data_IF_200431080369
#
_entry.id   IF_200431080369
#
_cell.length_a   1.000
_cell.length_b   1.000
_cell.length_c   1.000
_cell.angle_alpha   90.00
_cell.angle_beta   90.00
_cell.angle_gamma   90.00
#
_symmetry.space_group_name_H-M   'P 1'
#
loop_
_entity.id
_entity.type
_entity.pdbx_description
1 polymer ?
#
# COMPACT_ATOMS: atom_id res chain seq x y z
N UNK A 1 -1.94 -14.78 10.48
CA UNK A 1 -2.34 -14.05 11.45
C UNK A 1 -1.34 -13.07 11.88
N UNK A 2 -0.21 -13.60 12.77
CA UNK A 2 0.78 -12.59 12.56
C UNK A 2 1.52 -12.23 11.34
N UNK A 3 1.46 -12.18 10.70
CA UNK A 3 2.17 -12.10 9.14
C UNK A 3 1.40 -10.81 8.62
N UNK A 4 -0.06 -10.94 8.34
CA UNK A 4 -0.66 -10.45 7.73
C UNK A 4 -1.19 -8.87 8.63
N UNK A 5 -1.09 -8.91 9.84
CA UNK A 5 -0.97 -7.99 10.94
C UNK A 5 0.17 -7.14 10.75
N UNK A 6 1.43 -7.35 10.73
CA UNK A 6 2.88 -7.32 10.55
C UNK A 6 2.85 -6.23 9.30
N UNK A 7 2.38 -6.95 8.19
CA UNK A 7 1.91 -6.55 6.65
C UNK A 7 0.94 -5.24 6.58
N UNK A 8 0.00 -5.36 7.27
CA UNK A 8 -1.05 -4.24 7.70
C UNK A 8 -0.60 -2.79 8.24
N UNK A 9 0.34 -3.24 9.38
CA UNK A 9 0.85 -2.07 10.41
C UNK A 9 1.90 -1.72 9.37
N UNK A 10 3.03 -2.32 8.62
CA UNK A 10 4.08 -1.88 8.08
C UNK A 10 3.68 -0.74 6.78
N UNK A 11 2.75 -1.52 6.39
CA UNK A 11 1.79 -0.73 4.96
C UNK A 11 1.09 0.64 5.35
N UNK A 12 0.73 1.04 6.90
CA UNK A 12 0.50 2.38 7.54
C UNK A 12 1.48 3.15 7.50
N UNK A 13 2.40 2.43 8.43
CA UNK A 13 3.48 3.01 8.38
C UNK A 13 4.50 3.28 7.00
N UNK A 14 4.41 2.49 5.97
CA UNK A 14 4.85 3.48 4.28
C UNK A 14 3.78 4.29 4.81
N UNK A 15 2.70 4.37 4.48
CA UNK A 15 1.79 5.45 3.76
C UNK A 15 2.27 6.76 4.89
N UNK A 16 2.64 6.70 5.71
CA UNK A 16 3.09 7.49 6.83
C UNK A 16 3.74 8.20 6.84
N UNK A 17 5.19 7.73 6.28
CA UNK A 17 6.25 8.20 5.61
C UNK A 17 6.04 8.94 4.43
N UNK A 18 5.50 8.23 3.38
CA UNK A 18 5.11 9.49 2.35
C UNK A 18 4.14 10.09 2.58
N UNK A 19 3.36 10.47 3.74
CA UNK A 19 2.81 11.33 3.96
C UNK A 19 3.55 12.62 4.48
N UNK A 20 4.50 12.18 4.92
CA UNK A 20 5.20 12.94 5.88
C UNK A 20 6.24 13.48 5.04
N UNK A 21 6.23 13.14 3.32
CA UNK A 21 7.25 13.60 2.48
C UNK A 21 8.75 13.07 3.08
N UNK A 22 8.84 11.78 3.60
CA UNK A 22 9.84 11.33 4.27
C UNK A 22 10.90 10.50 2.80
N UNK A 23 12.38 10.28 3.21
CA UNK A 23 12.77 9.42 2.37
C UNK A 23 13.03 8.45 2.31
N UNK A 24 12.82 7.83 4.06
CA UNK A 24 13.41 6.76 4.15
C UNK A 24 12.77 5.46 3.37
N UNK A 25 11.91 5.23 3.05
CA UNK A 25 11.14 4.27 2.32
C UNK A 25 10.93 4.42 0.89
N UNK A 26 11.35 5.77 0.19
CA UNK A 26 11.64 5.80 -1.04
C UNK A 26 12.82 4.97 -1.90
N UNK A 27 12.42 4.32 -2.77
CA UNK A 27 13.50 3.36 -3.75
C UNK A 27 14.42 4.49 -4.14
N UNK A 28 15.09 4.21 -4.68
CA UNK A 28 16.19 4.78 -5.58
C UNK A 28 16.32 5.65 -6.69
N UNK A 29 15.05 5.19 -7.62
CA UNK A 29 14.32 6.27 -8.58
C UNK A 29 13.45 7.34 -8.41
N UNK A 30 12.52 7.49 -7.22
CA UNK A 30 12.04 8.54 -6.70
C UNK A 30 13.03 9.12 -5.92
N UNK A 31 14.38 8.66 -4.93
CA UNK A 31 15.05 9.78 -4.38
C UNK A 31 15.86 10.57 -5.60
N UNK A 32 16.13 9.93 -6.60
CA UNK A 32 16.19 10.61 -8.17
C UNK A 32 15.60 12.02 -8.68
N UNK A 33 14.62 12.00 -8.01
CA UNK A 33 13.57 12.73 -8.50
C UNK A 33 13.98 14.16 -8.08
N UNK A 34 13.18 15.26 -8.88
CA UNK A 34 13.17 16.35 -8.19
C UNK A 34 12.17 16.59 -7.09
N UNK A 35 12.51 17.63 -6.37
CA UNK A 35 11.62 18.02 -5.05
C UNK A 35 9.90 18.08 -4.96
N UNK A 36 9.87 18.57 -6.04
CA UNK A 36 8.40 18.72 -6.87
C UNK A 36 7.31 17.16 -6.98
N UNK A 37 8.45 16.90 -7.95
CA UNK A 37 7.75 15.43 -8.69
C UNK A 37 7.66 14.88 -7.82
N UNK A 38 8.99 14.08 -7.10
CA UNK A 38 8.89 13.41 -5.96
C UNK A 38 7.42 13.70 -4.78
N UNK A 39 6.76 14.65 -4.23
CA UNK A 39 5.82 15.23 -3.09
C UNK A 39 4.66 14.49 -4.42
N UNK A 40 4.68 14.86 -5.40
CA UNK A 40 3.54 14.35 -6.25
C UNK A 40 3.28 13.09 -6.25
N UNK A 41 4.98 12.30 -6.44
CA UNK A 41 4.47 10.60 -6.46
C UNK A 41 4.28 10.31 -5.57
N UNK A 42 5.08 11.12 -3.75
CA UNK A 42 4.60 10.22 -2.91
C UNK A 42 3.09 10.18 -2.22
N UNK A 43 2.62 11.72 -2.51
CA UNK A 43 1.16 11.73 -2.23
C UNK A 43 -0.11 11.00 -2.58
N UNK A 44 0.67 10.59 -4.53
CA UNK A 44 -0.42 9.36 -4.72
C UNK A 44 0.02 7.78 -4.55
N UNK A 45 0.53 7.71 -3.86
CA UNK A 45 0.84 6.52 -2.98
C UNK A 45 0.29 6.12 -0.97
N UNK A 46 -0.01 7.63 -1.14
CA UNK A 46 -0.59 7.78 0.29
C UNK A 46 -2.00 6.86 0.33
N UNK A 47 -2.91 7.21 -0.11
CA UNK A 47 -4.49 6.90 -0.04
C UNK A 47 -3.93 5.01 -0.64
N UNK A 48 -3.81 4.15 -1.23
CA UNK A 48 -3.40 3.20 -1.65
C UNK A 48 -2.48 1.97 -0.73
N UNK A 49 -1.41 2.80 0.05
CA UNK A 49 -1.18 1.92 0.92
C UNK A 49 -1.54 2.25 2.04
N UNK A 50 -2.55 3.22 2.87
CA UNK A 50 -2.97 3.39 4.13
C UNK A 50 -4.02 1.78 3.52
N UNK A 51 -5.23 2.40 2.93
CA UNK A 51 -6.42 1.39 2.47
C UNK A 51 -5.56 0.21 2.64
N UNK A 52 -4.94 -0.42 2.24
CA UNK A 52 -4.50 -1.95 2.10
C UNK A 52 -3.61 -2.14 3.36
N UNK A 53 -2.94 -1.03 4.16
CA UNK A 53 -2.59 -1.22 5.57
C UNK A 53 -3.90 -1.63 6.63
N UNK A 54 -5.46 -1.28 6.39
CA UNK A 54 -6.56 -1.04 6.81
C UNK A 54 -7.05 -2.00 6.69
N UNK A 55 -7.17 -2.49 5.47
CA UNK A 55 -7.95 -3.84 4.66
C UNK A 55 -7.19 -5.49 5.41
N UNK A 56 -6.38 -4.92 5.35
CA UNK A 56 -5.55 -6.49 6.36
C UNK A 56 -5.29 -6.92 7.55
N UNK A 57 -5.51 -5.64 8.23
CA UNK A 57 -5.74 -5.33 9.61
C UNK A 57 -7.23 -5.53 10.38
N UNK A 58 -7.99 -5.48 9.40
CA UNK A 58 -9.78 -5.65 9.31
C UNK A 58 -10.03 -7.05 9.11
N UNK A 59 -9.26 -7.66 8.09
CA UNK A 59 -9.55 -9.22 7.73
C UNK A 59 -8.87 -10.17 8.48
N UNK A 60 -7.41 -9.45 9.29
CA UNK A 60 -7.06 -10.28 10.54
C UNK A 60 -7.90 -10.97 11.84
N UNK A 61 -8.35 -9.56 11.90
CA UNK A 61 -9.50 -9.54 13.19
C UNK A 61 -11.06 -10.07 12.60
N UNK A 62 -11.59 -10.12 11.49
CA UNK A 62 -12.89 -10.34 11.07
C UNK A 62 -12.71 -11.86 10.68
N UNK A 63 -11.64 -12.11 10.42
CA UNK A 63 -11.43 -13.67 10.43
C UNK A 63 -11.37 -14.33 11.95
N UNK A 64 -10.17 -13.74 12.80
CA UNK A 64 -10.25 -14.51 13.80
C UNK A 64 -11.41 -14.42 14.42
N UNK A 65 -12.39 -13.69 14.17
CA UNK A 65 -13.48 -13.07 14.94
C UNK A 65 -14.68 -14.25 14.50
N UNK A 66 -14.23 -15.07 13.41
CA UNK A 66 -15.13 -16.22 12.21
C UNK A 66 -16.66 -15.28 11.77
N UNK A 67 -16.62 -13.65 11.50
CA UNK A 67 -17.31 -12.88 11.07
C UNK A 67 -17.16 -12.79 9.87
N UNK A 68 -16.62 -13.50 9.11
CA UNK A 68 -16.04 -13.48 7.36
C UNK A 68 -15.77 -15.25 7.13
N UNK A 69 -16.31 -16.17 6.59
CA UNK A 69 -15.95 -17.14 6.04
C UNK A 69 -15.34 -16.86 5.04
N UNK A 70 -14.38 -18.35 4.69
CA UNK A 70 -13.31 -18.47 3.92
C UNK A 70 -13.60 -17.88 2.29
N UNK A 71 -14.80 -18.35 1.65
CA UNK A 71 -15.41 -18.01 0.68
C UNK A 71 -15.51 -16.13 0.52
N UNK A 72 -15.98 -15.62 1.35
CA UNK A 72 -16.34 -14.34 1.20
C UNK A 72 -14.69 -13.37 1.68
N UNK A 73 -14.03 -14.15 2.50
CA UNK A 73 -12.72 -13.46 2.50
C UNK A 73 -11.95 -13.59 1.00
N UNK A 74 -11.80 -14.47 0.25
CA UNK A 74 -11.05 -14.87 -0.86
C UNK A 74 -12.05 -13.32 -2.44
N UNK A 75 -12.98 -13.47 -1.59
CA UNK A 75 -14.07 -12.48 -2.87
C UNK A 75 -13.36 -10.95 -1.85
N UNK A 76 -13.68 -10.51 -1.06
CA UNK A 76 -13.66 -9.64 -0.66
C UNK A 76 -11.85 -9.26 -0.50
N UNK A 77 -11.41 -9.95 -0.68
CA UNK A 77 -9.45 -9.77 -0.66
C UNK A 77 -9.14 -9.46 -2.40
N UNK A 78 -10.02 -10.60 -3.40
CA UNK A 78 -9.76 -9.85 -4.58
C UNK A 78 -10.25 -8.58 -4.89
N UNK A 79 -11.59 -8.44 -4.72
CA UNK A 79 -12.15 -6.78 -4.90
C UNK A 79 -11.56 -5.64 -4.38
N UNK A 80 -10.94 -5.62 -2.90
CA UNK A 80 -10.39 -4.66 -2.48
C UNK A 80 -9.01 -4.48 -3.00
N UNK A 81 -8.03 -5.50 -2.98
CA UNK A 81 -6.81 -5.98 -2.64
C UNK A 81 -6.40 -5.21 -4.16
N UNK A 82 -6.80 -5.71 -5.08
CA UNK A 82 -6.46 -6.22 -6.61
C UNK A 82 -6.40 -4.94 -7.10
N UNK A 83 -7.68 -3.63 -6.96
CA UNK A 83 -7.60 -2.92 -7.43
C UNK A 83 -6.41 -1.77 -6.86
N UNK A 84 -6.37 -1.68 -5.92
CA UNK A 84 -5.06 -1.04 -4.90
C UNK A 84 -3.31 -1.33 -5.34
N UNK A 85 -3.16 -2.57 -5.66
CA UNK A 85 -1.89 -2.94 -6.33
C UNK A 85 -2.18 -2.59 -7.13
N UNK A 86 -3.06 -2.70 -8.28
CA UNK A 86 -3.03 -1.79 -9.81
C UNK A 86 -3.08 -0.86 -9.95
N UNK A 87 -3.05 0.29 -9.26
CA UNK A 87 -2.86 1.79 -8.63
C UNK A 87 -2.00 1.83 -7.96
N UNK A 88 -0.90 0.97 -7.77
CA UNK A 88 0.43 1.44 -6.91
C UNK A 88 1.22 1.21 -8.26
N UNK A 89 1.17 0.03 -9.14
CA UNK A 89 2.15 -0.18 -10.03
C UNK A 89 1.67 1.01 -11.22
N UNK A 90 0.10 1.30 -11.86
CA UNK A 90 0.01 2.16 -12.50
C UNK A 90 0.64 3.29 -12.49
N UNK A 91 0.60 3.86 -10.64
CA UNK A 91 1.38 5.25 -10.67
C UNK A 91 3.11 5.08 -10.43
N UNK A 92 3.69 3.77 -9.98
CA UNK A 92 4.82 3.53 -10.20
C UNK A 92 5.41 3.47 -11.72
N UNK A 93 4.14 3.06 -12.41
CA UNK A 93 5.17 3.37 -13.88
C UNK A 93 4.97 4.52 -14.49
N UNK A 94 3.89 5.69 -14.26
CA UNK A 94 3.32 6.89 -14.34
C UNK A 94 4.63 7.95 -13.87
N UNK A 95 5.21 7.57 -12.73
CA UNK A 95 6.42 8.20 -12.42
C UNK A 95 8.00 8.02 -12.23
N UNK A 96 7.93 6.61 -12.35
CA UNK A 96 8.94 6.06 -12.28
C UNK A 96 9.63 5.62 -13.45
N UNK A 97 8.87 5.57 -14.07
CA UNK A 97 9.43 4.65 -15.38
C UNK A 97 9.33 2.81 -14.94
N UNK A 98 8.58 2.52 -13.78
CA UNK A 98 8.78 1.17 -14.07
C UNK A 98 8.03 1.03 -12.68
N UNK A 99 7.46 -0.34 -12.92
CA UNK A 99 6.22 -1.03 -12.56
C UNK A 99 6.72 -1.22 -10.34
N UNK A 100 7.53 -1.37 -10.70
CA UNK A 100 8.93 -1.73 -9.10
C UNK A 100 9.82 -0.57 -9.12
N UNK A 101 10.11 0.30 -7.60
CA UNK A 101 10.87 0.98 -7.49
C UNK A 101 12.22 0.07 -7.53
N UNK A 102 12.94 -0.02 -7.70
CA UNK A 102 14.09 -0.57 -7.56
C UNK A 102 15.42 0.22 -7.05
#
# INVERSE_FOLDING_TARGET
>A
MLFQLLLGVFMIIYALSHAMKSTIFLGKQAKKMDRDARHVYQKGVVAPFLALGIIFIFFTFATKAEIIGTTLFVVLYIVLVLPLLIWIFAHNKKHVGYYFER
#
